data_IF_116531343967
#
_entry.id   IF_116531343967
#
_cell.length_a   1.000
_cell.length_b   1.000
_cell.length_c   1.000
_cell.angle_alpha   90.00
_cell.angle_beta   90.00
_cell.angle_gamma   90.00
#
_symmetry.space_group_name_H-M   'P 1'
#
loop_
_entity.id
_entity.type
_entity.pdbx_description
1 polymer ?
#
# COMPACT_ATOMS: atom_id res chain seq x y z
N UNK A 1 19.18 -4.96 6.88
CA UNK A 1 18.38 -4.64 8.23
C UNK A 1 17.05 -5.48 7.49
N UNK A 2 16.97 -6.93 8.06
CA UNK A 2 15.38 -7.75 7.56
C UNK A 2 14.09 -6.59 8.02
N UNK A 3 13.34 -6.12 7.54
CA UNK A 3 12.56 -5.22 7.34
C UNK A 3 11.31 -6.19 7.99
N UNK A 4 11.00 -6.89 9.58
CA UNK A 4 9.64 -6.90 10.18
C UNK A 4 8.48 -6.52 9.37
N UNK A 5 7.65 -7.22 8.28
CA UNK A 5 6.17 -6.78 8.35
C UNK A 5 5.56 -5.39 8.97
N UNK A 6 5.33 -5.51 10.31
CA UNK A 6 5.07 -4.51 11.02
C UNK A 6 6.19 -3.16 10.60
N UNK A 7 7.79 -3.64 11.03
CA UNK A 7 8.35 -2.34 10.75
C UNK A 7 8.55 -1.64 9.03
N UNK A 8 8.19 -2.23 8.27
CA UNK A 8 7.47 -1.83 7.09
C UNK A 8 6.29 -1.27 6.86
N UNK A 9 5.26 -1.90 7.64
CA UNK A 9 4.20 -1.08 7.52
C UNK A 9 4.36 0.39 8.44
N UNK A 10 5.12 0.69 9.32
CA UNK A 10 5.54 2.10 9.81
C UNK A 10 6.17 2.76 9.24
N UNK A 11 7.22 2.21 8.44
CA UNK A 11 8.05 3.53 7.07
C UNK A 11 7.13 3.85 5.88
N UNK A 12 6.27 2.79 5.80
CA UNK A 12 5.35 3.26 4.68
C UNK A 12 3.80 3.70 5.27
N UNK A 13 3.63 3.45 6.19
CA UNK A 13 2.60 4.37 6.63
C UNK A 13 3.06 6.03 7.54
N UNK A 14 3.91 6.32 7.44
CA UNK A 14 5.01 7.17 7.97
C UNK A 14 4.75 7.98 6.03
N UNK A 15 5.89 7.39 5.46
CA UNK A 15 5.74 8.07 3.63
C UNK A 15 4.62 8.37 3.54
N UNK A 16 3.49 7.81 3.46
CA UNK A 16 2.00 7.45 3.16
C UNK A 16 1.31 8.80 3.45
N UNK A 17 1.84 9.14 4.56
CA UNK A 17 1.17 10.54 5.91
C UNK A 17 1.86 11.93 5.23
N UNK A 18 2.90 12.01 4.84
CA UNK A 18 3.66 12.65 3.91
C UNK A 18 3.44 13.10 2.53
N UNK A 19 3.54 12.14 1.86
CA UNK A 19 3.28 12.34 0.33
C UNK A 19 1.83 12.25 -0.16
N UNK A 20 0.69 11.62 0.13
CA UNK A 20 -0.54 11.65 -0.68
C UNK A 20 -0.86 12.69 -0.24
N UNK A 21 -1.06 13.66 0.80
CA UNK A 21 -1.73 15.08 0.64
C UNK A 21 -0.70 16.25 -0.22
N UNK A 22 0.05 15.99 -0.38
CA UNK A 22 1.41 16.98 -1.56
C UNK A 22 1.05 15.80 -2.63
N UNK A 23 0.86 14.58 -3.40
CA UNK A 23 0.38 13.90 -4.36
C UNK A 23 -0.66 14.91 -4.72
N UNK A 24 -1.73 14.56 -4.04
CA UNK A 24 -3.54 14.97 -4.21
C UNK A 24 -3.35 16.25 -4.39
N UNK A 25 -2.34 17.33 -4.26
CA UNK A 25 -2.63 18.69 -4.56
C UNK A 25 -1.79 19.16 -5.44
N UNK A 26 -1.36 18.13 -6.05
CA UNK A 26 -0.65 18.08 -7.72
C UNK A 26 -1.47 17.44 -8.70
N UNK A 27 -2.28 16.61 -8.17
CA UNK A 27 -3.26 15.98 -9.39
C UNK A 27 -3.75 17.15 -9.74
N UNK A 28 -3.97 17.29 -11.46
CA UNK A 28 -4.94 17.34 -12.02
C UNK A 28 -6.56 17.27 -11.54
N UNK A 29 -7.25 18.54 -11.49
CA UNK A 29 -8.72 18.69 -11.19
C UNK A 29 -9.08 17.21 -12.32
N UNK A 30 -9.94 16.02 -12.35
CA UNK A 30 -10.59 15.24 -12.91
C UNK A 30 -11.72 15.80 -13.17
N UNK A 31 -12.00 16.49 -14.22
CA UNK A 31 -13.83 17.44 -14.74
C UNK A 31 -14.81 16.58 -14.90
N UNK A 32 -14.36 14.43 -15.29
CA UNK A 32 -15.27 13.68 -14.88
C UNK A 32 -15.33 13.50 -13.28
N UNK A 33 -17.04 13.61 -13.14
CA UNK A 33 -17.62 12.54 -11.80
C UNK A 33 -17.08 11.34 -11.68
N UNK A 34 -15.99 11.58 -10.53
CA UNK A 34 -16.16 9.71 -10.46
C UNK A 34 -16.71 9.53 -9.29
N UNK A 35 -16.85 8.02 -8.56
CA UNK A 35 -17.10 7.63 -7.69
C UNK A 35 -16.48 8.13 -6.62
N UNK A 36 -16.21 8.50 -5.86
CA UNK A 36 -15.54 8.88 -4.94
C UNK A 36 -15.82 7.63 -3.06
N UNK A 37 -15.57 6.39 -3.41
CA UNK A 37 -16.19 5.28 -2.52
C UNK A 37 -14.64 5.31 -1.57
N UNK A 38 -14.52 5.11 -0.87
CA UNK A 38 -13.14 4.97 0.27
C UNK A 38 -12.98 3.48 -0.18
N UNK A 39 -11.76 2.92 -0.21
CA UNK A 39 -11.13 1.31 0.23
C UNK A 39 -11.10 0.90 1.33
N UNK A 40 -11.69 0.02 1.96
CA UNK A 40 -11.41 -0.58 2.79
C UNK A 40 -10.32 -0.81 3.34
N UNK A 41 -9.35 -1.23 2.88
CA UNK A 41 -7.60 -1.15 2.70
C UNK A 41 -7.30 0.47 2.54
N UNK A 42 -6.65 0.64 3.42
CA UNK A 42 -5.80 2.32 3.56
C UNK A 42 -4.61 2.14 2.33
N UNK A 43 -4.22 3.29 1.77
CA UNK A 43 -3.00 3.37 0.82
C UNK A 43 -2.16 2.67 1.14
N UNK A 44 -1.18 2.68 2.54
CA UNK A 44 -0.42 2.09 3.20
C UNK A 44 0.03 0.35 3.30
N UNK A 45 -1.21 0.37 3.56
CA UNK A 45 -1.50 -1.43 4.37
C UNK A 45 -1.20 -1.99 2.76
N UNK A 46 -1.72 -1.01 1.37
CA UNK A 46 -2.14 -1.69 0.25
C UNK A 46 -0.19 -1.91 -0.64
N UNK A 47 0.29 -0.74 -0.26
CA UNK A 47 1.92 -0.53 -0.15
C UNK A 47 3.28 -1.49 0.24
N UNK A 48 2.43 -1.68 1.73
CA UNK A 48 3.32 -2.86 2.70
C UNK A 48 3.01 -4.32 1.42
N UNK A 49 1.50 -4.37 1.38
CA UNK A 49 1.72 -5.86 1.07
C UNK A 49 1.94 -5.98 -0.73
N UNK A 50 2.28 -5.12 -1.21
CA UNK A 50 3.04 -4.90 -2.34
C UNK A 50 4.25 -5.06 -2.49
N UNK A 51 5.10 -4.60 -1.49
CA UNK A 51 6.32 -4.82 -1.08
C UNK A 51 6.57 -6.32 -1.00
N UNK A 52 5.81 -6.38 0.39
CA UNK A 52 6.02 -7.74 1.11
C UNK A 52 6.22 -8.86 0.28
N UNK A 53 4.92 -8.49 -0.65
CA UNK A 53 4.79 -9.93 -1.63
C UNK A 53 5.87 -9.80 -2.75
N UNK A 54 6.06 -8.59 -2.72
CA UNK A 54 7.73 -8.80 -3.90
C UNK A 54 8.71 -9.39 -3.55
N UNK A 55 9.03 -8.95 -1.82
CA UNK A 55 10.23 -9.05 -1.48
C UNK A 55 10.21 -10.95 -1.11
N UNK A 56 9.03 -11.38 -0.80
CA UNK A 56 8.94 -12.69 -0.29
C UNK A 56 8.75 -13.92 -0.94
N UNK A 57 8.94 -13.65 -2.55
CA UNK A 57 9.52 -14.54 -4.06
C UNK A 57 8.38 -15.24 -3.80
N UNK A 58 7.24 -14.97 -3.57
CA UNK A 58 6.06 -15.65 -4.08
C UNK A 58 5.42 -15.86 -5.36
N UNK A 59 4.91 -16.70 -6.07
CA UNK A 59 4.83 -16.41 -7.99
C UNK A 59 3.76 -15.89 -7.98
N UNK A 60 2.59 -15.75 -7.19
CA UNK A 60 1.03 -14.80 -7.31
C UNK A 60 1.05 -15.17 -5.96
N UNK A 61 -0.24 -14.01 -5.79
CA UNK A 61 -1.19 -13.19 -4.12
C UNK A 61 -0.97 -14.03 -3.81
N UNK A 62 -2.12 -15.55 -4.68
CA UNK A 62 -3.27 -16.29 -4.00
C UNK A 62 -1.95 -17.38 -3.26
N UNK A 63 -1.04 -18.09 -3.43
CA UNK A 63 0.00 -18.65 -2.32
C UNK A 63 0.64 -17.83 -1.30
N UNK A 64 1.00 -16.65 -1.89
CA UNK A 64 1.01 -15.33 -0.51
C UNK A 64 0.05 -15.21 0.48
N UNK A 65 -1.01 -15.26 -0.10
CA UNK A 65 -2.17 -15.35 1.20
C UNK A 65 -2.22 -15.94 2.05
N UNK A 66 -2.11 -17.03 1.42
CA UNK A 66 -2.68 -18.90 1.61
C UNK A 66 -1.62 -19.44 2.71
N UNK A 67 -0.42 -18.66 2.68
CA UNK A 67 0.81 -19.23 3.08
C UNK A 67 1.53 -18.01 3.91
N UNK A 68 1.55 -17.05 3.55
CA UNK A 68 2.75 -16.17 4.51
C UNK A 68 2.00 -15.10 5.69
N UNK A 69 0.54 -15.18 5.31
CA UNK A 69 -0.15 -14.44 6.32
C UNK A 69 -0.73 -15.48 6.82
N UNK A 70 -1.12 -15.52 8.45
CA UNK A 70 -1.18 -16.15 9.60
C UNK A 70 -2.88 -16.17 8.80
#
# INVERSE_FOLDING_TARGET
MDLTLISLFCVIDDFCQELLPQWNAILLEDTNKKRNKPSQMSTSEIMTIMIYFHKSNYRNFKMYYLMALP
#
